data_IF_258647938055
#
_entry.id   IF_258647938055
#
_cell.length_a   1.000
_cell.length_b   1.000
_cell.length_c   1.000
_cell.angle_alpha   90.00
_cell.angle_beta   90.00
_cell.angle_gamma   90.00
#
_symmetry.space_group_name_H-M   'P 1'
#
loop_
_entity.id
_entity.type
_entity.pdbx_description
1 polymer ?
#
# COMPACT_ATOMS: atom_id res chain seq x y z
N UNK A 1 26.24 1.49 -24.76
CA UNK A 1 25.37 1.75 -23.02
C UNK A 1 27.12 2.23 -22.52
N UNK A 2 26.29 3.41 -21.85
CA UNK A 2 27.35 3.81 -20.76
C UNK A 2 27.73 3.55 -19.62
N UNK A 3 29.24 2.65 -19.48
CA UNK A 3 29.40 2.27 -17.93
C UNK A 3 30.41 3.01 -17.45
N UNK A 4 30.05 3.44 -16.26
CA UNK A 4 30.37 4.52 -15.16
C UNK A 4 30.98 3.20 -14.10
N UNK A 5 32.16 3.66 -13.80
CA UNK A 5 32.82 2.57 -12.25
C UNK A 5 33.06 3.59 -11.69
N UNK A 6 32.54 3.65 -10.58
CA UNK A 6 33.19 4.25 -9.12
C UNK A 6 34.08 2.76 -7.95
N UNK A 7 34.37 3.48 -7.22
CA UNK A 7 35.28 2.42 -5.87
C UNK A 7 34.23 2.57 -4.38
N UNK A 8 33.84 1.46 -4.28
CA UNK A 8 33.10 1.47 -2.95
C UNK A 8 34.08 2.37 -1.65
N UNK A 9 33.58 3.75 -1.35
CA UNK A 9 34.61 4.01 0.11
C UNK A 9 34.53 3.03 1.27
N UNK A 10 33.89 2.21 1.31
CA UNK A 10 33.58 1.28 2.42
C UNK A 10 34.43 0.24 2.51
N UNK A 11 34.74 -0.79 1.25
CA UNK A 11 35.10 -2.21 0.91
C UNK A 11 36.20 -1.89 -0.71
N UNK A 12 36.10 -0.65 -0.99
CA UNK A 12 37.31 -0.70 -2.31
C UNK A 12 36.82 -1.19 -3.20
N UNK A 13 35.22 -2.06 -3.81
CA UNK A 13 35.29 -2.77 -4.80
C UNK A 13 35.09 -1.88 -6.06
N UNK A 14 35.17 -2.27 -6.97
CA UNK A 14 34.84 -2.14 -8.10
C UNK A 14 33.28 -1.81 -8.68
N UNK A 15 32.30 -0.89 -8.40
CA UNK A 15 30.90 -0.62 -8.99
C UNK A 15 31.22 -0.47 -10.42
N UNK A 16 30.38 -1.09 -11.01
CA UNK A 16 30.12 -1.11 -12.32
C UNK A 16 28.83 -0.70 -13.08
N UNK A 17 28.11 0.63 -13.08
CA UNK A 17 26.99 0.65 -13.31
C UNK A 17 26.57 0.80 -14.81
N UNK A 18 25.22 0.32 -15.17
CA UNK A 18 24.99 0.89 -16.57
C UNK A 18 23.92 1.76 -16.41
N UNK A 19 23.83 3.13 -17.28
CA UNK A 19 22.94 3.34 -17.60
C UNK A 19 23.34 4.94 -16.54
N UNK A 20 22.09 5.76 -17.12
CA UNK A 20 22.40 7.22 -16.28
C UNK A 20 21.40 7.42 -15.30
N UNK A 21 21.80 6.51 -13.80
CA UNK A 21 21.63 6.83 -12.43
C UNK A 21 21.64 8.49 -12.61
N UNK A 22 20.57 8.63 -11.76
CA UNK A 22 20.55 10.27 -11.07
C UNK A 22 20.88 10.64 -9.76
N UNK A 23 21.71 11.49 -9.66
CA UNK A 23 22.18 12.15 -8.36
C UNK A 23 20.56 12.29 -7.23
N UNK A 24 20.84 11.90 -6.10
CA UNK A 24 20.28 10.99 -5.02
C UNK A 24 19.73 9.49 -4.72
N UNK A 25 20.00 8.83 -5.83
CA UNK A 25 19.97 7.11 -5.87
C UNK A 25 20.49 6.75 -4.83
N UNK A 26 20.08 5.96 -3.84
CA UNK A 26 20.14 5.41 -2.60
C UNK A 26 20.21 3.94 -2.99
N UNK A 27 21.28 2.88 -2.88
CA UNK A 27 22.10 1.87 -2.97
C UNK A 27 22.94 1.23 -2.31
N UNK A 28 22.62 -0.44 -1.75
CA UNK A 28 23.29 -0.72 -1.14
C UNK A 28 24.52 -1.56 -1.97
N UNK A 29 25.67 -1.22 -1.42
CA UNK A 29 27.22 -2.11 -2.10
C UNK A 29 27.13 -3.47 -1.80
N UNK A 30 27.07 -4.32 -3.16
CA UNK A 30 27.11 -5.89 -3.66
C UNK A 30 27.84 -6.98 -2.56
N UNK A 31 29.36 -6.37 -2.06
CA UNK A 31 30.09 -6.56 -2.14
C UNK A 31 30.19 -6.45 -0.15
N UNK A 32 29.64 -5.54 0.23
CA UNK A 32 30.11 -5.07 1.56
C UNK A 32 28.16 -4.75 2.61
N UNK A 33 27.22 -4.66 1.60
CA UNK A 33 25.92 -4.46 1.86
C UNK A 33 25.55 -3.24 2.81
N UNK A 34 26.63 -2.20 2.50
CA UNK A 34 25.99 -1.12 3.06
C UNK A 34 26.04 0.00 2.35
N UNK A 35 25.29 0.62 2.95
CA UNK A 35 24.43 2.04 1.81
C UNK A 35 25.35 2.85 1.69
N UNK A 36 24.81 3.52 0.32
CA UNK A 36 25.52 4.21 -0.35
C UNK A 36 24.34 5.26 -1.26
N UNK A 37 25.47 6.20 -1.63
CA UNK A 37 24.11 7.25 -2.37
C UNK A 37 24.77 8.07 -3.39
N UNK A 38 24.89 8.60 -4.74
CA UNK A 38 25.12 8.54 -5.84
C UNK A 38 24.88 10.70 -5.01
N UNK A 39 25.88 11.04 -5.45
CA UNK A 39 26.42 12.66 -5.31
C UNK A 39 26.49 13.19 -6.29
N UNK A 40 26.34 14.04 -6.54
CA UNK A 40 26.84 14.77 -7.90
C UNK A 40 27.80 16.32 -6.99
N UNK A 41 29.19 16.40 -7.22
CA UNK A 41 30.10 16.99 -6.81
C UNK A 41 29.52 18.32 -7.36
N UNK A 42 29.99 19.59 -6.96
CA UNK A 42 30.04 20.98 -7.47
C UNK A 42 30.46 21.27 -8.86
N UNK A 43 31.38 20.33 -9.56
CA UNK A 43 31.87 20.50 -10.94
C UNK A 43 30.84 19.63 -11.99
N UNK A 44 29.94 18.81 -11.05
CA UNK A 44 28.95 17.71 -12.56
C UNK A 44 29.39 16.32 -12.65
N UNK A 45 30.48 16.17 -11.84
CA UNK A 45 30.83 14.88 -11.67
C UNK A 45 30.20 13.99 -10.69
N UNK A 46 29.53 12.68 -10.73
CA UNK A 46 29.07 11.86 -10.08
C UNK A 46 30.24 11.35 -9.08
N UNK A 47 29.94 11.61 -7.95
CA UNK A 47 30.80 10.66 -6.70
C UNK A 47 29.52 9.70 -6.19
N UNK A 48 30.23 8.66 -4.99
CA UNK A 48 29.71 8.19 -4.37
C UNK A 48 30.13 8.49 -2.59
N UNK A 49 28.67 9.24 -2.01
CA UNK A 49 29.13 9.53 -0.27
C UNK A 49 28.40 8.36 0.57
N UNK A 50 29.09 7.88 1.53
CA UNK A 50 28.53 6.85 2.28
C UNK A 50 27.47 8.03 3.31
N UNK A 51 26.01 7.49 2.82
CA UNK A 51 25.05 7.67 3.55
C UNK A 51 25.45 7.77 5.74
N UNK A 52 26.08 8.44 5.75
CA UNK A 52 26.37 8.33 7.45
C UNK A 52 25.00 8.88 7.69
N UNK A 53 24.65 8.03 8.92
CA UNK A 53 23.38 7.28 9.80
C UNK A 53 22.79 8.35 10.58
N UNK A 54 21.98 9.68 9.80
CA UNK A 54 21.75 10.60 10.56
C UNK A 54 21.56 10.22 12.42
N UNK A 55 22.26 11.20 12.88
CA UNK A 55 21.89 10.75 14.70
C UNK A 55 20.76 10.29 14.98
N UNK A 56 20.40 9.22 15.34
CA UNK A 56 18.87 8.93 16.07
C UNK A 56 18.62 10.47 16.45
N UNK A 57 17.44 10.86 16.44
CA UNK A 57 16.51 12.31 17.32
C UNK A 57 16.16 11.27 18.20
N UNK A 58 17.08 11.62 19.79
CA UNK A 58 16.50 10.86 20.69
C UNK A 58 15.46 12.12 21.21
N UNK A 59 14.29 11.43 20.63
CA UNK A 59 13.24 11.89 20.89
C UNK A 59 12.49 10.90 21.53
N UNK A 60 11.42 10.95 22.77
CA UNK A 60 10.69 9.83 22.96
C UNK A 60 9.70 9.18 22.19
N UNK A 61 10.15 8.05 21.75
CA UNK A 61 9.06 6.90 20.88
C UNK A 61 7.70 7.31 21.36
N UNK A 62 6.64 7.92 20.54
CA UNK A 62 5.89 7.37 20.51
C UNK A 62 4.94 5.76 20.56
N UNK A 63 5.77 4.65 20.23
CA UNK A 63 5.40 3.59 20.48
C UNK A 63 5.54 3.06 21.64
N UNK A 64 6.38 3.49 22.80
CA UNK A 64 6.60 3.29 23.79
C UNK A 64 5.09 3.77 25.18
N UNK A 65 4.66 4.59 24.83
CA UNK A 65 4.00 5.24 25.07
C UNK A 65 2.55 4.38 24.72
N UNK A 66 2.11 3.65 23.84
CA UNK A 66 0.93 3.09 23.96
C UNK A 66 1.09 1.15 24.31
N UNK A 67 2.16 0.97 24.73
CA UNK A 67 2.64 -0.45 25.67
C UNK A 67 1.93 -0.39 27.27
N UNK A 68 1.97 0.84 27.66
CA UNK A 68 1.64 0.80 29.37
C UNK A 68 -0.18 1.00 29.34
N UNK A 69 -0.64 1.39 28.65
CA UNK A 69 -2.27 1.82 28.63
C UNK A 69 -2.94 0.70 28.31
N UNK A 70 -1.94 -0.51 27.85
CA UNK A 70 -2.82 -1.88 27.21
C UNK A 70 -2.81 -2.77 28.33
N UNK A 71 -2.10 -2.95 29.23
CA UNK A 71 -1.64 -3.88 30.31
C UNK A 71 -2.99 -3.53 31.46
N UNK A 72 -3.12 -2.72 31.59
CA UNK A 72 -4.50 -1.99 32.87
C UNK A 72 -5.53 -2.67 32.63
N UNK A 73 -6.31 -2.33 31.29
CA UNK A 73 -7.74 -2.89 30.69
C UNK A 73 -7.66 -4.31 30.90
N UNK A 74 -6.63 -5.00 31.01
CA UNK A 74 -6.97 -6.78 30.96
C UNK A 74 -6.75 -7.41 32.20
N UNK A 75 -6.38 -6.68 33.22
CA UNK A 75 -6.70 -7.25 34.81
C UNK A 75 -8.16 -6.84 35.12
N UNK A 76 -8.72 -6.09 34.76
CA UNK A 76 -10.76 -5.31 34.65
C UNK A 76 -11.60 -6.65 34.05
N UNK A 77 -11.01 -7.25 32.69
CA UNK A 77 -11.91 -8.46 32.43
C UNK A 77 -11.64 -9.49 33.28
N UNK A 78 -11.02 -9.92 33.86
CA UNK A 78 -10.35 -11.35 34.22
C UNK A 78 -11.29 -11.60 35.77
N UNK A 79 -11.95 -10.37 35.85
CA UNK A 79 -12.90 -10.72 37.06
C UNK A 79 -14.61 -10.62 36.97
N UNK A 80 -15.01 -10.82 35.94
CA UNK A 80 -16.10 -10.91 34.97
C UNK A 80 -16.77 -12.68 34.71
N UNK A 81 -15.17 -13.17 34.06
CA UNK A 81 -15.18 -14.40 33.53
C UNK A 81 -15.58 -15.04 34.95
N UNK A 82 -15.41 -15.31 36.01
CA UNK A 82 -15.27 -16.51 37.12
C UNK A 82 -16.85 -16.03 37.89
N UNK A 83 -17.81 -15.42 37.13
CA UNK A 83 -19.15 -15.11 37.98
C UNK A 83 -19.99 -15.76 36.93
N UNK A 84 -20.03 -16.28 35.95
CA UNK A 84 -20.97 -16.62 35.17
C UNK A 84 -21.04 -18.24 34.21
N UNK A 85 -21.91 -18.97 35.56
CA UNK A 85 -22.09 -20.65 34.94
C UNK A 85 -22.30 -21.46 33.91
N UNK A 86 -22.47 -20.13 32.76
CA UNK A 86 -23.17 -20.22 31.36
C UNK A 86 -22.07 -20.71 30.72
N UNK A 87 -20.68 -19.66 30.74
CA UNK A 87 -19.61 -19.59 30.08
C UNK A 87 -18.35 -21.14 30.36
N UNK A 88 -18.83 -21.95 31.27
CA UNK A 88 -17.95 -22.76 32.01
C UNK A 88 -18.29 -23.56 31.26
N UNK A 89 -19.93 -23.55 31.24
CA UNK A 89 -20.66 -24.70 30.70
C UNK A 89 -19.75 -25.43 28.80
N UNK A 90 -19.94 -23.75 28.21
CA UNK A 90 -19.58 -23.78 26.42
C UNK A 90 -17.92 -23.80 26.76
N UNK A 91 -17.09 -23.77 26.94
CA UNK A 91 -15.34 -23.89 27.48
C UNK A 91 -15.54 -25.81 27.85
N UNK A 92 -16.41 -25.94 28.72
CA UNK A 92 -16.13 -27.88 29.30
C UNK A 92 -16.90 -28.42 28.01
N UNK A 93 -17.76 -27.94 26.87
CA UNK A 93 -18.46 -28.45 25.74
C UNK A 93 -17.22 -28.52 24.85
N UNK A 94 -16.75 -27.43 24.64
CA UNK A 94 -16.03 -26.95 23.53
C UNK A 94 -14.65 -28.12 23.67
N UNK A 95 -14.14 -28.29 24.73
CA UNK A 95 -12.62 -28.68 25.08
C UNK A 95 -13.11 -30.14 25.28
N UNK A 96 -14.17 -30.82 25.35
CA UNK A 96 -14.52 -32.22 25.12
C UNK A 96 -15.11 -32.19 24.06
N UNK A 97 -15.53 -31.75 22.69
CA UNK A 97 -15.78 -32.11 21.40
C UNK A 97 -14.35 -31.92 20.72
N UNK A 98 -13.35 -30.86 20.46
CA UNK A 98 -12.38 -31.18 20.12
C UNK A 98 -11.51 -32.39 20.57
N UNK A 99 -11.78 -32.83 21.90
CA UNK A 99 -10.54 -34.15 22.23
C UNK A 99 -10.93 -35.17 21.69
N UNK A 100 -12.30 -35.20 21.53
CA UNK A 100 -13.25 -36.96 20.73
C UNK A 100 -12.88 -36.34 19.01
N UNK A 101 -12.77 -35.17 18.91
CA UNK A 101 -12.51 -34.61 17.16
C UNK A 101 -10.81 -35.46 16.55
N UNK A 102 -10.05 -34.85 18.27
CA UNK A 102 -8.78 -35.41 17.94
C UNK A 102 -8.37 -37.21 18.03
N UNK A 103 -8.69 -37.43 19.06
CA UNK A 103 -9.00 -39.29 19.11
C UNK A 103 -9.30 -39.89 17.81
N UNK A 104 -10.03 -39.08 17.11
CA UNK A 104 -11.32 -39.36 15.75
C UNK A 104 -9.73 -39.55 14.71
N UNK A 105 -9.22 -38.24 14.42
CA UNK A 105 -7.58 -37.84 13.74
C UNK A 105 -6.81 -38.68 13.83
N UNK A 106 -6.50 -38.99 15.16
CA UNK A 106 -4.95 -39.71 14.95
C UNK A 106 -5.45 -41.45 15.43
N UNK A 107 -6.93 -41.84 15.15
CA UNK A 107 -6.92 -43.18 15.09
C UNK A 107 -6.33 -43.90 13.81
N UNK A 108 -5.14 -44.13 13.69
CA UNK A 108 -4.80 -44.77 12.56
C UNK A 108 -4.00 -46.34 12.88
N UNK A 109 -5.26 -47.21 12.33
CA UNK A 109 -5.14 -48.61 12.23
C UNK A 109 -4.62 -49.64 13.19
N UNK A 110 -5.59 -51.19 13.14
CA UNK A 110 -5.50 -51.73 11.40
C UNK A 110 -6.85 -52.86 11.19
N UNK A 111 -6.26 -53.04 9.62
CA UNK A 111 -6.58 -54.55 9.22
C UNK A 111 -8.24 -54.95 9.30
N UNK A 112 -8.76 -54.46 7.88
CA UNK A 112 -9.94 -55.09 7.33
C UNK A 112 -9.60 -56.31 6.90
N UNK A 113 -10.59 -58.00 7.23
CA UNK A 113 -10.95 -59.19 6.41
C UNK A 113 -11.38 -58.54 5.46
N UNK A 114 -11.30 -58.55 3.58
CA UNK A 114 -11.42 -58.27 3.03
C UNK A 114 -12.48 -60.02 2.80
N UNK A 115 -13.74 -60.46 2.15
CA UNK A 115 -13.43 -61.73 1.34
C UNK A 115 -13.92 -61.35 -0.55
N UNK A 116 -13.13 -62.15 -1.04
CA UNK A 116 -12.93 -61.89 -2.25
C UNK A 116 -13.99 -63.13 -3.32
N UNK A 117 -14.07 -62.71 -4.53
CA UNK A 117 -14.92 -63.26 -5.67
C UNK A 117 -15.85 -62.86 -6.09
N UNK A 118 -16.57 -62.15 -7.59
CA UNK A 118 -15.92 -62.55 -8.82
C UNK A 118 -16.36 -61.73 -9.75
N UNK A 119 -15.27 -62.01 -10.67
CA UNK A 119 -14.86 -60.87 -12.02
C UNK A 119 -16.14 -61.43 -12.83
N UNK A 120 -16.53 -60.24 -13.63
CA UNK A 120 -17.14 -60.10 -15.30
C UNK A 120 -17.11 -58.84 -15.74
N UNK A 121 -16.75 -59.59 -16.98
CA UNK A 121 -15.90 -58.56 -18.53
C UNK A 121 -16.54 -58.47 -19.32
N UNK A 122 -16.77 -57.31 -19.95
CA UNK A 122 -16.66 -56.49 -20.72
C UNK A 122 -15.98 -55.18 -21.13
N UNK A 123 -14.75 -55.55 -22.04
CA UNK A 123 -14.57 -55.00 -23.44
C UNK A 123 -15.32 -53.87 -23.89
N UNK A 124 -15.32 -52.94 -24.72
CA UNK A 124 -14.14 -53.20 -25.92
C UNK A 124 -13.70 -51.27 -25.95
N UNK A 125 -12.89 -50.94 -26.92
CA UNK A 125 -12.80 -49.94 -28.19
C UNK A 125 -12.65 -48.28 -27.45
N UNK A 126 -11.35 -48.26 -27.23
CA UNK A 126 -10.33 -47.30 -28.87
C UNK A 126 -11.37 -46.28 -29.62
N UNK A 127 -10.98 -45.08 -29.23
CA UNK A 127 -10.58 -43.67 -29.91
C UNK A 127 -9.55 -42.76 -29.60
N UNK A 128 -8.68 -42.80 -30.42
CA UNK A 128 -7.87 -41.65 -30.56
C UNK A 128 -7.43 -41.32 -31.93
N UNK A 129 -7.41 -39.99 -32.01
CA UNK A 129 -7.75 -38.61 -32.75
C UNK A 129 -7.80 -38.31 -34.08
N UNK A 130 -7.87 -37.46 -34.90
CA UNK A 130 -7.05 -36.00 -34.95
C UNK A 130 -7.74 -34.59 -35.58
N UNK A 131 -6.54 -33.54 -34.50
CA UNK A 131 -6.31 -32.71 -35.59
C UNK A 131 -7.09 -31.85 -36.90
N UNK A 132 -6.81 -30.36 -37.07
CA UNK A 132 -6.59 -30.01 -38.01
C UNK A 132 -6.47 -28.18 -37.48
N UNK A 133 -5.52 -27.68 -37.71
CA UNK A 133 -4.79 -26.64 -38.70
C UNK A 133 -5.35 -25.14 -38.63
N UNK A 134 -4.68 -23.93 -38.31
CA UNK A 134 -4.03 -23.20 -39.26
C UNK A 134 -4.75 -21.84 -39.62
N UNK A 135 -4.63 -20.35 -39.91
CA UNK A 135 -3.63 -20.14 -39.90
C UNK A 135 -3.94 -18.48 -40.07
N UNK A 136 -2.70 -17.80 -39.92
CA UNK A 136 -2.44 -16.40 -40.47
C UNK A 136 -3.45 -15.45 -39.84
N UNK A 137 -3.01 -13.92 -39.30
CA UNK A 137 -2.09 -12.96 -40.33
C UNK A 137 -1.45 -11.54 -39.58
N UNK A 138 -0.21 -11.35 -39.61
CA UNK A 138 0.03 -10.28 -39.42
C UNK A 138 0.36 -9.58 -40.78
N UNK A 139 0.89 -8.55 -40.92
CA UNK A 139 1.03 -7.30 -40.27
C UNK A 139 0.36 -5.83 -40.73
N UNK A 140 0.66 -5.01 -40.37
CA UNK A 140 0.76 -3.67 -40.84
C UNK A 140 0.53 -2.24 -39.69
N UNK A 141 1.58 -2.25 -39.36
CA UNK A 141 2.81 -0.99 -39.51
C UNK A 141 2.11 0.44 -40.02
N UNK A 142 1.74 1.38 -39.19
CA UNK A 142 2.13 3.13 -39.61
C UNK A 142 2.79 3.55 -38.25
N UNK A 143 3.54 3.76 -38.40
CA UNK A 143 4.88 4.92 -37.62
C UNK A 143 3.96 6.16 -38.52
N UNK A 144 3.95 7.18 -37.48
CA UNK A 144 3.88 8.70 -37.68
C UNK A 144 4.57 9.18 -36.61
N UNK A 145 5.55 9.84 -36.62
CA UNK A 145 5.56 10.89 -35.29
C UNK A 145 6.08 12.24 -36.51
N UNK A 146 5.83 13.09 -36.33
CA UNK A 146 6.86 14.32 -36.22
C UNK A 146 6.52 15.05 -34.95
N UNK A 147 7.77 15.25 -33.97
CA UNK A 147 8.10 16.55 -33.77
C UNK A 147 8.82 17.46 -34.95
N UNK A 148 8.83 19.03 -34.98
CA UNK A 148 9.54 19.76 -33.92
C UNK A 148 8.92 21.08 -33.64
N UNK A 149 9.04 22.08 -32.94
CA UNK A 149 10.27 22.77 -33.05
C UNK A 149 10.69 23.45 -31.10
N UNK A 150 11.46 23.85 -31.34
CA UNK A 150 12.20 24.98 -30.06
C UNK A 150 11.37 26.34 -30.40
N UNK A 151 10.82 26.84 -29.08
CA UNK A 151 12.23 28.34 -29.07
C UNK A 151 11.96 28.84 -27.19
N UNK A 152 12.92 29.02 -26.82
CA UNK A 152 13.84 29.66 -26.29
C UNK A 152 14.52 30.41 -27.25
N UNK A 153 15.12 32.10 -26.66
CA UNK A 153 15.23 32.52 -25.54
C UNK A 153 14.77 33.64 -25.65
N UNK A 154 15.48 34.85 -24.32
CA UNK A 154 15.36 35.94 -24.18
C UNK A 154 16.00 35.89 -22.33
N UNK A 155 17.36 35.66 -22.48
CA UNK A 155 17.95 36.53 -21.39
C UNK A 155 18.15 38.04 -21.34
N UNK A 156 17.64 38.86 -20.25
CA UNK A 156 18.41 40.14 -20.19
C UNK A 156 19.01 40.29 -18.65
N UNK A 157 20.08 40.91 -17.82
CA UNK A 157 20.22 40.62 -16.80
C UNK A 157 20.31 42.58 -15.92
N UNK A 158 20.47 42.42 -15.23
CA UNK A 158 20.80 43.30 -13.97
C UNK A 158 20.60 42.97 -12.10
N UNK A 159 21.52 42.67 -11.53
CA UNK A 159 21.90 43.20 -10.79
C UNK A 159 21.53 43.96 -9.39
N UNK A 160 21.80 44.30 -8.04
CA UNK A 160 21.09 44.31 -6.81
C UNK A 160 20.78 45.78 -6.44
N UNK A 161 19.92 45.99 -6.02
CA UNK A 161 19.80 46.90 -4.92
C UNK A 161 19.80 46.40 -3.12
N UNK A 162 21.27 46.66 -2.81
CA UNK A 162 20.99 46.65 -1.38
C UNK A 162 20.81 48.16 -0.50
N UNK A 163 20.11 47.92 0.22
CA UNK A 163 19.55 48.76 1.24
C UNK A 163 20.76 49.14 1.91
N UNK A 164 21.07 50.78 1.89
CA UNK A 164 21.92 50.76 3.43
C UNK A 164 21.30 50.47 5.04
N UNK A 165 22.12 49.90 5.61
CA UNK A 165 21.78 49.49 7.00
C UNK A 165 22.47 50.56 7.40
N UNK A 166 21.13 51.52 8.02
CA UNK A 166 21.82 52.84 9.30
C UNK A 166 22.46 52.15 10.31
N UNK A 167 24.02 52.50 10.44
CA UNK A 167 24.45 52.87 11.72
C UNK A 167 24.00 53.04 13.00
N UNK A 168 23.73 52.06 13.68
CA UNK A 168 23.14 52.23 15.54
C UNK A 168 24.50 52.52 15.78
N UNK A 169 23.98 53.90 16.17
CA UNK A 169 25.11 54.94 16.95
C UNK A 169 24.67 54.79 18.23
N UNK A 170 25.58 54.82 18.81
CA UNK A 170 25.39 54.05 20.96
C UNK A 170 24.19 55.16 21.36
N UNK A 171 22.90 54.21 21.55
CA UNK A 171 21.74 54.87 22.66
C UNK A 171 22.61 54.02 23.88
N UNK A 172 22.61 54.68 24.89
CA UNK A 172 22.88 54.22 26.13
C UNK A 172 21.79 53.75 26.53
N UNK A 173 22.12 52.21 26.94
CA UNK A 173 21.15 51.11 27.79
C UNK A 173 20.78 51.83 29.24
N UNK A 174 19.81 52.46 29.32
CA UNK A 174 19.05 52.74 30.64
C UNK A 174 18.45 51.74 30.90
N UNK A 175 18.56 50.41 32.06
CA UNK A 175 17.89 49.73 32.56
C UNK A 175 16.52 50.12 32.54
N UNK A 176 15.43 50.69 32.15
CA UNK A 176 14.64 50.43 32.62
C UNK A 176 13.71 49.58 33.55
N UNK A 177 13.64 50.24 35.07
CA UNK A 177 13.03 49.35 35.98
C UNK A 177 11.36 48.61 35.35
N UNK A 178 11.21 47.32 35.42
CA UNK A 178 10.76 46.06 34.94
C UNK A 178 9.07 46.20 35.57
N UNK A 179 8.48 47.46 35.86
CA UNK A 179 7.14 47.26 37.04
C UNK A 179 5.88 48.24 36.32
N UNK A 180 6.24 48.70 35.04
CA UNK A 180 5.22 49.15 34.48
C UNK A 180 4.61 48.77 32.87
N UNK A 181 4.89 46.91 32.55
CA UNK A 181 4.65 46.73 31.28
C UNK A 181 3.01 46.50 31.24
N UNK A 182 2.40 47.00 30.52
CA UNK A 182 0.80 46.28 30.23
C UNK A 182 1.07 44.64 30.38
N UNK A 183 0.15 43.78 30.53
CA UNK A 183 0.41 42.22 30.43
C UNK A 183 -0.02 42.48 29.44
N UNK A 184 1.70 41.74 28.29
CA UNK A 184 1.32 41.75 26.97
C UNK A 184 0.42 40.10 26.90
N UNK A 185 -0.94 40.44 26.13
CA UNK A 185 -2.20 39.65 25.90
C UNK A 185 -1.80 39.59 24.71
N UNK A 186 -1.29 38.28 24.39
CA UNK A 186 -0.79 37.28 22.98
C UNK A 186 -2.18 37.20 22.12
N UNK A 187 -2.71 38.46 21.39
CA UNK A 187 -3.90 37.68 20.48
C UNK A 187 -3.91 36.27 19.75
N UNK A 188 -5.09 35.45 19.86
CA UNK A 188 -4.83 34.24 19.55
C UNK A 188 -5.13 34.43 18.06
N UNK A 189 -4.40 34.10 17.20
CA UNK A 189 -3.96 34.05 15.93
C UNK A 189 -5.65 34.01 15.13
N UNK A 190 -6.52 35.04 14.70
CA UNK A 190 -7.65 34.78 14.31
C UNK A 190 -7.33 32.81 13.18
N UNK A 191 -8.92 32.12 13.31
CA UNK A 191 -8.35 30.88 12.72
C UNK A 191 -8.26 31.42 11.31
N UNK A 192 -7.10 30.55 10.90
CA UNK A 192 -7.23 30.76 9.21
C UNK A 192 -8.13 29.88 8.64
N UNK A 193 -8.48 31.00 7.37
CA UNK A 193 -9.96 30.06 6.92
C UNK A 193 -9.19 28.90 6.16
N UNK A 194 -9.94 27.41 6.77
CA UNK A 194 -9.52 26.28 5.99
C UNK A 194 -9.37 26.36 4.84
N UNK A 195 -8.07 25.92 4.06
CA UNK A 195 -8.69 25.81 2.42
C UNK A 195 -9.51 24.66 2.27
N UNK A 196 -10.41 24.73 1.15
CA UNK A 196 -11.35 23.62 0.42
C UNK A 196 -10.18 22.87 0.35
N UNK A 197 -10.95 21.49 0.75
CA UNK A 197 -9.73 20.51 -0.26
C UNK A 197 -10.66 20.19 -1.41
N UNK A 198 -9.41 20.35 -2.40
CA UNK A 198 -10.03 19.92 -3.54
C UNK A 198 -10.34 18.44 -3.67
N UNK A 199 -12.11 18.45 -4.50
CA UNK A 199 -12.90 17.15 -4.59
C UNK A 199 -11.67 16.33 -5.38
N UNK A 200 -11.69 14.97 -5.35
CA UNK A 200 -11.34 14.16 -6.10
C UNK A 200 -11.77 13.59 -7.18
N UNK A 201 -11.70 13.85 -8.63
CA UNK A 201 -12.33 13.13 -9.79
C UNK A 201 -12.38 11.63 -9.35
N UNK A 202 -13.82 10.83 -9.28
CA UNK A 202 -13.68 9.74 -8.99
C UNK A 202 -13.56 8.96 -10.62
N UNK A 203 -14.02 9.52 -11.70
CA UNK A 203 -13.54 8.88 -13.19
C UNK A 203 -11.96 8.59 -13.46
N UNK A 204 -11.49 9.93 -13.08
CA UNK A 204 -9.84 10.29 -13.86
C UNK A 204 -9.31 8.92 -12.41
N UNK A 205 -9.69 9.26 -11.39
CA UNK A 205 -8.80 8.38 -10.01
C UNK A 205 -9.06 6.94 -10.25
N UNK A 206 -10.04 5.98 -11.20
CA UNK A 206 -10.18 4.77 -11.32
C UNK A 206 -9.83 4.49 -12.49
N UNK A 207 -9.07 5.39 -13.76
CA UNK A 207 -8.62 5.28 -14.62
C UNK A 207 -6.45 4.82 -13.91
N UNK A 208 -6.27 5.37 -12.88
CA UNK A 208 -4.45 5.30 -12.68
C UNK A 208 -4.53 3.85 -12.48
N UNK A 209 -3.22 3.85 -13.54
CA UNK A 209 -2.59 2.09 -13.87
C UNK A 209 -1.90 1.57 -12.22
N UNK A 210 -2.13 0.58 -12.49
CA UNK A 210 -1.24 -0.50 -11.27
C UNK A 210 -0.73 -1.39 -11.86
N UNK A 211 1.04 -1.29 -11.35
CA UNK A 211 2.05 -2.26 -12.17
C UNK A 211 1.31 -3.77 -11.59
N UNK A 212 1.19 -3.80 -9.81
CA UNK A 212 0.81 -4.85 -9.69
C UNK A 212 0.48 -5.03 -8.30
N UNK A 213 -0.76 -5.41 -7.96
CA UNK A 213 -1.92 -5.41 -6.71
C UNK A 213 -1.92 -6.71 -5.95
N UNK A 214 -1.27 -6.54 -5.02
CA UNK A 214 -1.27 -8.46 -4.26
C UNK A 214 -2.20 -8.29 -3.35
N UNK A 215 -3.06 -9.06 -2.62
CA UNK A 215 -3.80 -9.67 -1.52
C UNK A 215 -3.85 -10.59 -0.97
N UNK A 216 -2.55 -11.68 -1.06
CA UNK A 216 -2.33 -13.18 -0.83
C UNK A 216 -3.15 -13.41 0.57
N UNK A 217 -3.40 -12.79 1.26
CA UNK A 217 -4.25 -13.07 2.37
C UNK A 217 -6.00 -13.18 2.05
N UNK A 218 -6.49 -14.51 2.24
CA UNK A 218 -7.85 -13.92 2.50
C UNK A 218 -8.81 -12.58 3.13
N UNK A 219 -9.40 -12.11 2.66
CA UNK A 219 -10.22 -10.91 3.96
C UNK A 219 -11.40 -10.62 3.36
N UNK A 220 -12.46 -10.41 3.47
CA UNK A 220 -13.99 -9.96 3.30
C UNK A 220 -13.97 -9.30 2.37
N UNK A 221 -14.53 -9.06 1.21
CA UNK A 221 -14.76 -7.94 0.54
C UNK A 221 -15.40 -6.64 0.85
N UNK A 222 -15.87 -6.80 2.18
CA UNK A 222 -16.38 -5.57 2.57
C UNK A 222 -15.15 -4.55 3.02
N UNK A 223 -14.22 -5.00 3.36
CA UNK A 223 -12.97 -4.69 4.07
C UNK A 223 -11.86 -4.16 2.88
N UNK A 224 -12.06 -5.01 1.35
CA UNK A 224 -11.96 -4.51 0.64
C UNK A 224 -12.17 -3.39 -0.05
N UNK A 225 -13.78 -3.23 -0.40
CA UNK A 225 -14.90 -2.03 -0.50
C UNK A 225 -14.20 -0.97 0.13
N UNK A 226 -13.98 -0.95 1.76
CA UNK A 226 -13.78 -0.08 2.46
C UNK A 226 -11.84 0.95 2.31
N UNK A 227 -11.56 -0.38 1.76
CA UNK A 227 -10.16 0.30 1.45
C UNK A 227 -9.91 1.25 -0.10
N UNK A 228 -10.46 0.69 -0.68
CA UNK A 228 -10.99 1.17 -2.18
C UNK A 228 -11.44 2.79 -1.56
N UNK A 229 -12.68 2.44 -0.98
CA UNK A 229 -13.35 4.42 -0.11
C UNK A 229 -12.54 5.17 0.24
N UNK A 230 -11.19 4.48 1.37
CA UNK A 230 -9.69 5.38 1.67
C UNK A 230 -9.16 5.62 0.45
N UNK A 231 -8.82 5.05 -0.55
CA UNK A 231 -8.10 5.03 -1.34
C UNK A 231 -8.56 6.51 -2.66
N UNK A 232 -9.86 5.86 -2.80
CA UNK A 232 -10.89 6.79 -3.79
C UNK A 232 -10.67 8.35 -2.90
N UNK A 233 -10.96 8.03 -1.94
CA UNK A 233 -11.59 9.47 -1.11
C UNK A 233 -12.83 9.94 -1.33
N UNK A 234 -13.81 8.34 -1.55
CA UNK A 234 -15.35 8.28 -2.11
C UNK A 234 -16.02 7.38 -1.33
N UNK A 235 -17.22 7.64 -1.46
CA UNK A 235 -18.09 6.91 -0.11
C UNK A 235 -19.14 5.60 -1.44
N UNK A 236 -18.72 4.60 -1.41
CA UNK A 236 -19.66 3.71 -2.18
C UNK A 236 -21.00 3.32 -2.01
N UNK A 237 -22.04 3.58 -2.88
CA UNK A 237 -23.35 3.06 -2.44
C UNK A 237 -23.55 1.83 -3.03
N UNK A 238 -23.92 0.99 -2.06
CA UNK A 238 -24.14 -0.07 -2.24
C UNK A 238 -25.80 -0.32 -2.44
N UNK A 239 -26.66 -1.37 -3.46
CA UNK A 239 -27.90 -1.19 -3.43
C UNK A 239 -28.26 -1.92 -2.64
N UNK A 240 -29.95 -1.59 -2.44
CA UNK A 240 -30.52 -2.40 -0.92
C UNK A 240 -30.11 -4.03 -0.79
N UNK A 241 -30.24 -4.41 -2.05
CA UNK A 241 -30.01 -6.03 -2.26
C UNK A 241 -28.76 -6.71 -1.73
N UNK A 242 -27.88 -5.65 -1.52
CA UNK A 242 -26.49 -6.12 -1.50
C UNK A 242 -25.90 -5.83 -0.40
N UNK A 243 -26.35 -4.11 0.27
CA UNK A 243 -26.38 -4.00 1.53
C UNK A 243 -26.52 -4.56 2.45
N UNK A 244 -28.22 -5.25 2.28
CA UNK A 244 -28.84 -6.04 3.51
C UNK A 244 -28.16 -7.55 3.55
N UNK A 245 -27.00 -8.19 2.27
CA UNK A 245 -26.70 -9.74 2.07
C UNK A 245 -25.35 -9.75 2.90
N UNK A 246 -25.40 -9.89 4.37
CA UNK A 246 -23.80 -10.02 5.10
C UNK A 246 -23.04 -11.19 4.48
N UNK A 247 -24.01 -11.98 3.54
CA UNK A 247 -23.18 -13.14 3.37
C UNK A 247 -22.32 -12.64 1.88
N UNK A 248 -22.93 -12.25 1.14
CA UNK A 248 -21.92 -11.77 0.36
C UNK A 248 -20.86 -10.73 0.32
N UNK A 249 -20.88 -9.59 1.66
CA UNK A 249 -19.99 -8.98 1.68
C UNK A 249 -18.75 -9.41 2.84
N UNK A 250 -19.32 -10.88 3.65
CA UNK A 250 -18.65 -11.21 4.27
C UNK A 250 -17.52 -12.63 3.23
N UNK A 251 -18.04 -12.67 1.97
CA UNK A 251 -17.35 -13.60 1.28
C UNK A 251 -15.39 -13.22 0.83
N UNK A 252 -15.31 -14.54 1.30
CA UNK A 252 -13.53 -13.77 1.27
C UNK A 252 -13.02 -13.85 0.13
N UNK A 253 -12.32 -13.09 -0.05
CA UNK A 253 -11.26 -12.58 -1.43
C UNK A 253 -9.71 -12.33 -1.38
N UNK A 254 -9.18 -13.25 -2.14
CA UNK A 254 -7.69 -12.87 -2.15
C UNK A 254 -7.41 -13.19 -4.08
N UNK A 255 -7.01 -12.01 -4.36
CA UNK A 255 -6.32 -11.46 -5.51
C UNK A 255 -4.97 -11.04 -5.52
N UNK A 256 -4.29 -11.14 -7.16
CA UNK A 256 -3.32 -10.96 -7.52
C UNK A 256 -3.23 -10.48 -8.76
N UNK A 257 -3.22 -9.20 -9.46
CA UNK A 257 -3.23 -8.77 -10.72
C UNK A 257 -1.93 -8.11 -11.22
N UNK A 258 -1.49 -7.93 -12.17
CA UNK A 258 -0.20 -6.98 -12.92
C UNK A 258 -0.75 -6.52 -14.00
N UNK A 259 -0.14 -5.07 -14.32
CA UNK A 259 -1.15 -4.13 -15.17
C UNK A 259 -2.05 -4.28 -15.48
N UNK A 260 -2.93 -3.51 -14.24
CA UNK A 260 -4.13 -2.88 -14.04
C UNK A 260 -4.02 -1.78 -14.13
N UNK A 261 -5.79 -0.76 -13.76
CA UNK A 261 -6.15 -0.29 -13.41
C UNK A 261 -7.02 -0.39 -11.88
N UNK A 262 -7.79 0.50 -11.29
CA UNK A 262 -8.47 0.75 -10.10
C UNK A 262 -9.70 0.16 -10.59
N UNK A 263 -9.85 0.81 -11.85
CA UNK A 263 -11.26 0.17 -12.47
C UNK A 263 -11.44 -0.97 -12.36
N UNK A 264 -10.45 -1.88 -13.30
CA UNK A 264 -9.92 -2.92 -13.52
C UNK A 264 -9.69 -4.13 -12.81
N UNK A 265 -9.16 -3.83 -11.38
CA UNK A 265 -8.95 -4.63 -10.31
C UNK A 265 -10.47 -4.55 -9.75
N UNK A 266 -11.14 -3.17 -9.24
CA UNK A 266 -12.60 -3.38 -8.55
C UNK A 266 -13.67 -3.89 -9.42
N UNK A 267 -13.70 -4.32 -10.40
CA UNK A 267 -14.48 -5.02 -11.62
C UNK A 267 -14.13 -6.30 -11.18
N UNK A 268 -12.99 -6.79 -11.53
CA UNK A 268 -12.43 -8.20 -10.71
C UNK A 268 -12.94 -8.61 -9.49
N UNK A 269 -12.34 -7.90 -8.82
CA UNK A 269 -13.17 -8.67 -7.34
C UNK A 269 -14.25 -8.36 -7.02
N UNK A 270 -15.31 -7.28 -7.41
CA UNK A 270 -16.55 -7.12 -7.35
C UNK A 270 -17.30 -8.80 -8.07
N UNK A 271 -16.69 -8.99 -8.90
CA UNK A 271 -17.17 -10.01 -9.96
C UNK A 271 -17.00 -11.59 -9.38
N UNK A 272 -15.75 -11.92 -8.26
CA UNK A 272 -16.02 -12.91 -7.62
C UNK A 272 -17.43 -13.12 -6.60
N UNK A 273 -18.02 -12.04 -6.14
CA UNK A 273 -19.04 -11.99 -5.42
C UNK A 273 -20.22 -11.73 -6.45
N UNK A 274 -20.75 -11.95 -7.74
CA UNK A 274 -21.28 -11.36 -9.21
C UNK A 274 -22.33 -10.16 -8.39
N UNK A 275 -21.44 -9.43 -8.35
CA UNK A 275 -21.34 -7.78 -7.90
C UNK A 275 -20.93 -6.93 -9.47
N UNK A 276 -21.34 -5.56 -9.75
CA UNK A 276 -20.79 -4.90 -10.74
C UNK A 276 -20.42 -3.70 -9.89
N UNK A 277 -20.29 -2.65 -10.63
CA UNK A 277 -20.16 -1.21 -10.24
C UNK A 277 -20.71 -0.40 -11.65
N UNK A 278 -21.32 0.98 -11.11
CA UNK A 278 -21.18 1.96 -12.27
C UNK A 278 -20.76 3.01 -11.79
N UNK A 279 -20.16 4.17 -12.58
CA UNK A 279 -20.05 5.42 -11.63
C UNK A 279 -20.84 6.49 -12.13
N UNK A 280 -21.62 7.44 -10.98
CA UNK A 280 -22.64 8.41 -11.66
C UNK A 280 -22.59 9.38 -10.49
N UNK A 281 -22.48 10.82 -11.11
CA UNK A 281 -22.53 11.76 -10.17
C UNK A 281 -20.98 11.80 -9.17
N UNK A 282 -19.98 11.44 -10.09
CA UNK A 282 -18.47 11.20 -9.16
C UNK A 282 -18.93 10.13 -7.63
N UNK A 283 -19.96 9.52 -7.73
CA UNK A 283 -19.84 8.48 -7.01
C UNK A 283 -19.91 7.36 -7.83
N UNK A 284 -19.58 6.17 -7.12
CA UNK A 284 -19.32 4.65 -7.32
C UNK A 284 -20.23 3.98 -7.05
N UNK A 285 -21.21 3.25 -7.28
CA UNK A 285 -22.97 2.70 -7.29
C UNK A 285 -22.31 0.92 -7.42
N UNK A 286 -22.72 0.01 -6.29
CA UNK A 286 -22.62 -0.99 -6.38
C UNK A 286 -23.86 -1.69 -6.70
N UNK A 287 -23.72 -3.03 -7.48
CA UNK A 287 -25.05 -3.72 -7.68
C UNK A 287 -24.99 -5.17 -7.86
N UNK A 288 -25.66 -5.95 -7.46
CA UNK A 288 -25.39 -7.48 -8.51
C UNK A 288 -25.62 -7.49 -9.96
N UNK A 289 -24.69 -8.08 -10.43
CA UNK A 289 -24.27 -8.56 -11.60
C UNK A 289 -25.57 -9.26 -12.13
N UNK A 290 -26.59 -8.58 -13.58
CA UNK A 290 -27.27 -9.36 -13.90
C UNK A 290 -27.19 -10.36 -14.61
N UNK A 291 -27.17 -11.38 -14.45
CA UNK A 291 -27.09 -12.90 -15.05
C UNK A 291 -26.00 -13.89 -14.54
N UNK A 292 -26.05 -14.52 -13.31
CA UNK A 292 -25.45 -15.64 -13.09
C UNK A 292 -26.48 -16.36 -12.22
#
# INVERSE_FOLDING_TARGET
MDVTTFQCPHCQATLRMRGRQTAGTRFHCPDCSKPLQISQTPEGQLSLTPVELEPIPQGPSRLAQKTEAGLQTVQSGARYLAASPVLMSWLVAGTGGLLILLLMLFDESPTIPQPQSEPEAVADAEHEPPNEMTEADTPLLVEMTPEPEAKEPVAVPRDPVQPDLPLLENQNLIAAQPDQAPPLVARKPDPMEVPAVPETDVAVALQIPILEFQQPKEIPLKTLIAQFEEMLDTEFQLADNVKNDSRLLETPISFSQKNTTISRLLAQILSEAALTFSVKSNKIYIERAEGS
#
